data_IF_747103893240
#
_entry.id   IF_747103893240
#
_cell.length_a   1.000
_cell.length_b   1.000
_cell.length_c   1.000
_cell.angle_alpha   90.00
_cell.angle_beta   90.00
_cell.angle_gamma   90.00
#
_symmetry.space_group_name_H-M   'P 1'
#
loop_
_entity.id
_entity.type
_entity.pdbx_description
1 polymer ?
#
# COMPACT_ATOMS: atom_id res chain seq x y z
N UNK A 1 1.41 -8.71 -9.13
CA UNK A 1 0.87 -7.30 -8.84
C UNK A 1 1.60 -6.41 -9.07
N UNK A 2 2.93 -5.95 -7.88
CA UNK A 2 3.86 -4.78 -8.58
C UNK A 2 4.12 -4.73 -9.99
N UNK A 3 4.37 -5.45 -10.23
CA UNK A 3 4.78 -5.16 -11.63
C UNK A 3 3.72 -5.09 -12.55
N UNK A 4 2.30 -5.32 -12.42
CA UNK A 4 0.74 -4.99 -13.50
C UNK A 4 0.57 -3.27 -12.99
N UNK A 5 0.70 -3.08 -11.46
CA UNK A 5 0.67 -1.54 -11.24
C UNK A 5 1.88 -0.69 -11.84
N UNK A 6 2.95 -1.19 -12.01
CA UNK A 6 3.51 -0.10 -12.54
C UNK A 6 2.93 -0.51 -14.01
N UNK A 7 3.32 -1.33 -14.85
CA UNK A 7 2.86 -1.42 -16.25
C UNK A 7 1.71 -0.34 -16.65
N UNK A 8 0.74 -0.44 -15.74
CA UNK A 8 -0.67 0.76 -15.79
C UNK A 8 -0.27 1.66 -15.18
N UNK A 9 0.71 1.91 -14.71
CA UNK A 9 1.34 3.40 -14.33
C UNK A 9 2.24 3.87 -15.53
N UNK A 10 2.86 2.95 -15.92
CA UNK A 10 3.24 3.60 -17.54
C UNK A 10 2.68 3.36 -18.64
N UNK A 11 1.32 3.30 -18.09
CA UNK A 11 0.71 3.04 -19.37
C UNK A 11 -0.74 4.26 -19.41
N UNK A 12 -0.09 5.45 -18.74
CA UNK A 12 -0.98 7.02 -18.11
C UNK A 12 -2.29 6.43 -17.08
N UNK A 13 -2.00 5.13 -16.39
CA UNK A 13 -3.01 4.89 -15.48
C UNK A 13 -2.77 5.94 -14.11
N UNK A 14 -3.42 6.32 -13.51
CA UNK A 14 -2.79 7.08 -12.14
C UNK A 14 -3.41 6.13 -10.70
N UNK A 15 -2.15 5.46 -10.13
CA UNK A 15 -1.99 4.50 -9.51
C UNK A 15 -1.41 4.97 -8.05
N UNK A 16 -2.56 4.96 -6.73
CA UNK A 16 -2.48 5.33 -5.85
C UNK A 16 -2.08 3.80 -5.07
N UNK A 17 -0.87 3.68 -4.03
CA UNK A 17 -0.86 3.06 -3.42
C UNK A 17 -0.11 3.05 -2.11
N UNK A 18 -1.40 2.73 -1.11
CA UNK A 18 -1.35 2.88 0.03
C UNK A 18 -1.08 1.27 1.39
N UNK A 19 -0.43 1.43 2.11
CA UNK A 19 0.15 0.67 3.24
C UNK A 19 0.26 0.82 4.51
N UNK A 20 0.09 -0.15 5.58
CA UNK A 20 0.42 0.85 6.65
C UNK A 20 2.14 -0.28 7.28
N UNK A 21 2.81 0.19 7.83
CA UNK A 21 3.98 0.02 8.47
C UNK A 21 3.93 -1.55 9.48
N UNK A 22 3.21 -1.68 9.84
CA UNK A 22 3.32 -2.88 10.69
C UNK A 22 2.96 -4.10 10.01
N UNK A 23 1.79 -4.15 9.16
CA UNK A 23 1.64 -5.53 8.50
C UNK A 23 2.50 -5.72 6.98
N UNK A 24 3.25 -4.22 6.80
CA UNK A 24 3.65 -4.19 5.53
C UNK A 24 5.47 -4.64 5.83
N UNK A 25 5.49 -4.99 7.03
CA UNK A 25 6.93 -5.17 7.66
C UNK A 25 8.04 -5.25 6.91
N UNK A 26 7.18 -6.82 6.05
CA UNK A 26 8.07 -7.54 5.62
C UNK A 26 8.14 -7.28 3.74
N UNK A 27 7.70 -6.12 3.10
CA UNK A 27 7.33 -5.51 2.26
C UNK A 27 9.05 -5.03 1.49
N UNK A 28 9.58 -5.43 0.14
CA UNK A 28 10.93 -4.95 -0.09
C UNK A 28 10.54 -3.98 -0.47
N UNK A 29 11.60 -2.86 0.54
CA UNK A 29 11.61 -1.62 0.17
C UNK A 29 12.33 -1.30 -1.28
N UNK A 30 13.12 -1.96 -2.02
CA UNK A 30 13.25 -1.81 -3.43
C UNK A 30 11.80 -1.92 -4.50
N UNK A 31 10.68 -2.61 -3.86
CA UNK A 31 9.58 -2.98 -4.64
C UNK A 31 9.26 -1.47 -4.64
N UNK A 32 8.88 -0.87 -3.60
CA UNK A 32 8.37 0.36 -3.24
C UNK A 32 8.82 1.53 -4.24
N UNK A 33 10.28 1.20 -4.10
CA UNK A 33 11.19 2.54 -4.80
C UNK A 33 10.98 2.29 -6.57
N UNK A 34 10.76 0.72 -6.86
CA UNK A 34 10.38 0.38 -8.26
C UNK A 34 8.89 0.99 -8.74
N UNK A 35 8.03 1.48 -7.59
CA UNK A 35 6.64 1.53 -7.77
C UNK A 35 6.75 3.02 -7.78
N UNK A 36 7.93 4.10 -7.00
CA UNK A 36 7.56 5.70 -7.35
C UNK A 36 8.09 5.84 -8.34
N UNK A 37 9.43 4.97 -9.19
CA UNK A 37 9.62 5.62 -10.07
C UNK A 37 9.25 5.80 -10.97
N UNK A 38 8.06 4.13 -11.54
CA UNK A 38 7.46 4.42 -12.49
C UNK A 38 6.17 4.98 -12.04
N UNK A 39 5.91 6.23 -11.00
CA UNK A 39 5.05 7.44 -11.26
C UNK A 39 3.57 7.22 -10.45
N UNK A 40 4.38 5.96 -9.22
CA UNK A 40 3.08 5.48 -8.32
C UNK A 40 3.06 5.95 -7.47
N UNK A 41 2.09 7.28 -6.44
CA UNK A 41 2.06 7.33 -5.51
C UNK A 41 2.09 6.40 -4.55
N UNK A 42 3.13 5.98 -3.79
CA UNK A 42 3.32 5.59 -2.53
C UNK A 42 3.29 5.87 -0.81
N UNK A 43 2.41 5.54 -0.19
CA UNK A 43 2.19 6.09 0.95
C UNK A 43 2.39 4.84 2.01
N UNK A 44 3.07 5.42 3.12
CA UNK A 44 3.05 4.64 4.43
C UNK A 44 2.16 5.32 5.74
N UNK A 45 1.24 4.46 6.09
CA UNK A 45 0.06 4.53 7.33
C UNK A 45 1.25 4.23 8.05
N UNK A 46 1.01 5.00 9.59
CA UNK A 46 1.92 4.99 10.85
C UNK A 46 3.26 4.57 10.99
N UNK A 47 3.95 5.86 10.27
CA UNK A 47 5.25 5.24 10.34
C UNK A 47 6.05 5.31 11.51
N UNK A 48 6.41 4.08 11.94
CA UNK A 48 6.63 3.23 12.74
C UNK A 48 8.00 4.10 13.53
N UNK A 49 8.03 5.03 14.11
CA UNK A 49 8.60 5.91 14.39
C UNK A 49 8.96 5.71 16.27
N UNK A 50 10.50 5.90 16.80
CA UNK A 50 10.64 5.80 17.90
C UNK A 50 10.71 7.14 18.71
N UNK A 51 9.87 7.36 19.69
CA UNK A 51 9.39 5.80 20.88
C UNK A 51 8.50 5.09 20.74
N UNK A 52 8.87 3.99 20.69
CA UNK A 52 7.42 2.92 20.49
C UNK A 52 6.65 2.29 21.36
N UNK A 53 6.28 3.23 22.40
CA UNK A 53 5.67 3.01 23.23
C UNK A 53 4.63 3.95 23.12
N UNK A 54 3.52 3.87 22.11
CA UNK A 54 1.66 4.34 22.21
C UNK A 54 1.06 3.09 21.78
N UNK A 55 -0.28 2.81 23.05
CA UNK A 55 -1.08 1.58 23.42
C UNK A 55 -1.88 1.62 22.23
N UNK A 56 -1.86 2.17 20.94
CA UNK A 56 -2.68 1.53 20.13
C UNK A 56 -2.21 1.26 19.04
N UNK A 57 -1.47 0.21 19.00
CA UNK A 57 -0.92 -1.32 18.51
C UNK A 57 -2.59 -2.08 18.05
N UNK A 58 -3.63 -1.41 18.49
CA UNK A 58 -4.87 -2.09 17.46
C UNK A 58 -5.33 -1.32 16.78
N UNK A 59 -4.64 0.04 16.45
CA UNK A 59 -5.40 0.51 15.25
C UNK A 59 -4.69 0.27 13.47
N UNK A 60 -5.44 -1.22 13.55
CA UNK A 60 -4.94 -1.79 12.10
C UNK A 60 -6.17 -1.72 11.65
N UNK A 61 -5.68 -0.94 10.27
CA UNK A 61 -6.09 -0.65 9.13
C UNK A 61 -6.36 -2.20 8.68
N UNK A 62 -6.72 -3.25 9.10
CA UNK A 62 -7.03 -4.62 8.40
C UNK A 62 -7.90 -4.12 7.12
N UNK A 63 -8.49 -3.01 6.82
CA UNK A 63 -8.81 -2.69 5.28
C UNK A 63 -7.86 -3.00 4.17
N UNK A 64 -7.82 -3.67 3.24
CA UNK A 64 -7.64 -3.78 1.76
C UNK A 64 -8.83 -3.78 1.30
N UNK A 65 -7.96 -2.28 0.76
CA UNK A 65 -9.63 -1.84 -0.50
C UNK A 65 -8.61 -1.60 -1.83
N UNK A 66 -9.52 -1.99 -3.11
CA UNK A 66 -8.76 -1.47 -4.03
C UNK A 66 -10.11 -0.88 -4.66
N UNK A 67 -9.48 0.47 -5.40
CA UNK A 67 -10.59 1.36 -6.28
C UNK A 67 -10.26 1.02 -7.44
N UNK A 68 -11.17 0.63 -8.13
CA UNK A 68 -11.07 1.32 -10.26
C UNK A 68 -11.89 1.74 -10.42
N UNK A 69 -11.03 3.29 -10.99
CA UNK A 69 -11.78 4.00 -11.77
C UNK A 69 -13.29 4.69 -11.06
N UNK A 70 -13.15 4.75 -9.21
CA UNK A 70 -13.70 5.34 -8.94
C UNK A 70 -15.37 4.93 -9.37
N UNK A 71 -15.43 3.40 -9.66
CA UNK A 71 -16.91 2.67 -9.86
C UNK A 71 -16.73 1.25 -9.24
N UNK A 72 -15.72 0.55 -9.47
CA UNK A 72 -15.91 -0.66 -8.78
C UNK A 72 -14.59 -0.45 -7.12
N UNK A 73 -15.10 -1.32 -6.31
CA UNK A 73 -14.42 -1.23 -5.49
C UNK A 73 -14.07 -2.83 -4.34
N UNK A 74 -12.61 -3.01 -4.19
CA UNK A 74 -12.91 -4.54 -3.90
C UNK A 74 -12.21 -4.09 -2.51
N UNK A 75 -13.13 -4.81 -1.74
CA UNK A 75 -12.98 -4.69 0.01
C UNK A 75 -12.27 -6.21 0.69
N UNK A 76 -11.54 -6.70 1.33
CA UNK A 76 -11.62 -8.17 1.75
C UNK A 76 -10.67 -7.70 3.18
N UNK A 77 -11.26 -9.01 4.04
CA UNK A 77 -10.67 -9.42 5.33
C UNK A 77 -9.65 -9.91 5.41
N UNK A 78 -9.46 -11.63 4.55
CA UNK A 78 -8.31 -12.21 4.47
C UNK A 78 -7.22 -11.79 3.58
N UNK A 79 -6.15 -12.32 4.33
CA UNK A 79 -4.34 -11.79 3.32
C UNK A 79 -4.44 -11.86 1.88
N UNK A 80 -4.22 -11.00 1.45
CA UNK A 80 -4.30 -10.94 -0.42
C UNK A 80 -2.62 -11.39 -0.65
N UNK A 81 -2.80 -12.90 -0.99
CA UNK A 81 -0.99 -13.60 -0.96
C UNK A 81 -0.85 -13.08 -2.99
#
# INVERSE_FOLDING_TARGET
MTELLIEKALNGVQVRFMRDSLGSYKFPREKIRKMVEAGIECRTIFPLRFPWILSNWNYRDHCKIVTIDRKESFTGGERWV
#
